data_IF_552260804705
#
_entry.id   IF_552260804705
#
_cell.length_a   1.000
_cell.length_b   1.000
_cell.length_c   1.000
_cell.angle_alpha   90.00
_cell.angle_beta   90.00
_cell.angle_gamma   90.00
#
_symmetry.space_group_name_H-M   'P 1'
#
loop_
_entity.id
_entity.type
_entity.pdbx_description
1 polymer ?
#
# COMPACT_ATOMS: atom_id res chain seq x y z
N UNK A 1 6.35 -14.49 27.21
CA UNK A 1 6.08 -13.65 25.79
C UNK A 1 5.36 -12.49 25.89
N UNK A 2 5.74 -10.84 25.74
CA UNK A 2 5.09 -9.84 25.74
C UNK A 2 4.81 -9.69 24.28
N UNK A 3 3.07 -9.16 24.66
CA UNK A 3 2.55 -9.20 23.08
C UNK A 3 2.76 -7.92 22.44
N UNK A 4 3.37 -8.34 21.12
CA UNK A 4 3.46 -7.37 20.48
C UNK A 4 2.84 -6.21 20.31
N UNK A 5 3.20 -4.98 20.66
CA UNK A 5 1.77 -3.65 20.36
C UNK A 5 2.29 -2.37 19.84
N UNK A 6 1.74 -2.07 18.70
CA UNK A 6 2.43 -0.96 17.89
C UNK A 6 1.35 -0.06 17.94
N UNK A 7 1.97 1.12 18.08
CA UNK A 7 1.43 2.48 18.42
C UNK A 7 2.43 3.74 17.14
N UNK A 8 1.42 3.69 16.11
CA UNK A 8 1.95 4.81 14.73
C UNK A 8 1.00 5.48 15.18
N UNK A 9 1.70 6.78 15.34
CA UNK A 9 1.17 8.33 15.32
C UNK A 9 1.38 9.22 14.44
N UNK A 10 0.70 9.64 13.81
CA UNK A 10 0.96 11.08 13.07
C UNK A 10 0.65 12.35 13.70
N UNK A 11 1.06 13.08 13.79
CA UNK A 11 0.57 14.75 14.76
C UNK A 11 -0.19 15.54 13.96
N UNK A 12 -1.21 16.38 14.10
CA UNK A 12 -1.78 17.35 13.72
C UNK A 12 -0.85 18.08 12.59
N UNK A 13 -1.12 18.59 11.52
CA UNK A 13 -0.61 19.14 10.56
C UNK A 13 -1.10 19.98 9.70
N UNK A 14 -0.97 20.76 8.77
CA UNK A 14 -1.10 21.58 7.87
C UNK A 14 -1.22 20.85 6.50
N UNK A 15 -1.94 20.93 5.26
CA UNK A 15 -1.74 20.69 4.21
C UNK A 15 -0.44 21.15 3.35
N UNK A 16 0.78 21.26 4.18
CA UNK A 16 1.54 21.67 3.80
C UNK A 16 3.03 20.45 4.40
N UNK A 17 2.88 20.30 5.52
CA UNK A 17 3.79 18.87 6.31
C UNK A 17 3.40 17.82 5.91
N UNK A 18 4.14 17.13 5.16
CA UNK A 18 4.24 15.68 5.34
C UNK A 18 4.46 15.21 6.51
N UNK A 19 3.66 13.72 7.06
CA UNK A 19 3.58 13.24 7.85
C UNK A 19 3.44 12.33 7.86
N UNK A 20 4.27 11.19 8.66
CA UNK A 20 4.36 10.04 8.19
C UNK A 20 5.11 8.79 9.19
N UNK A 21 4.32 7.47 9.99
CA UNK A 21 4.59 7.19 10.94
C UNK A 21 4.46 5.53 10.09
N UNK A 22 5.71 5.00 10.08
CA UNK A 22 6.03 3.73 9.73
C UNK A 22 6.62 2.87 10.32
N UNK A 23 6.36 1.30 10.12
CA UNK A 23 7.32 0.08 10.79
C UNK A 23 6.94 -0.65 9.56
N UNK A 24 8.46 -1.33 8.78
CA UNK A 24 8.85 -2.04 7.68
C UNK A 24 10.19 -2.75 8.39
N UNK A 25 10.52 -4.08 7.71
CA UNK A 25 11.66 -5.52 7.55
C UNK A 25 12.26 -4.69 6.82
N UNK A 26 12.10 -3.75 5.81
CA UNK A 26 12.75 -3.96 4.45
C UNK A 26 14.48 -3.27 4.68
N UNK A 27 14.54 -2.23 5.76
CA UNK A 27 16.11 -1.22 6.31
C UNK A 27 16.84 -1.27 5.00
N UNK A 28 18.13 -1.44 5.06
CA UNK A 28 19.20 -1.23 3.97
C UNK A 28 19.11 -2.27 2.39
N UNK A 29 17.96 -3.45 2.84
CA UNK A 29 18.51 -4.42 1.99
C UNK A 29 17.74 -4.38 0.65
N UNK A 30 18.71 -4.61 -0.31
CA UNK A 30 17.97 -4.90 -1.86
C UNK A 30 16.32 -5.29 -1.99
N UNK A 31 15.77 -4.82 -2.92
CA UNK A 31 14.36 -5.69 -3.39
C UNK A 31 14.60 -7.07 -3.33
N UNK A 32 15.60 -7.99 -4.05
CA UNK A 32 15.88 -8.85 -4.24
C UNK A 32 16.28 -9.99 -3.01
N UNK A 33 16.78 -9.33 -1.46
CA UNK A 33 16.73 -9.42 -0.53
C UNK A 33 15.94 -9.62 0.99
N UNK A 34 15.01 -9.09 -0.13
CA UNK A 34 13.85 -9.08 0.90
C UNK A 34 13.16 -10.12 1.66
N UNK A 35 12.64 -10.16 3.05
CA UNK A 35 12.40 -11.05 3.61
C UNK A 35 11.03 -12.55 2.56
N UNK A 36 9.99 -11.65 2.74
CA UNK A 36 9.01 -12.66 2.60
C UNK A 36 8.87 -13.06 1.20
N UNK A 37 8.06 -14.02 0.99
CA UNK A 37 8.08 -15.14 -0.20
C UNK A 37 6.84 -15.88 0.01
N UNK A 38 5.81 -16.21 -1.45
CA UNK A 38 5.07 -16.93 -0.99
C UNK A 38 5.31 -18.52 -0.62
N UNK A 39 4.61 -19.06 0.21
CA UNK A 39 3.60 -19.24 0.94
C UNK A 39 3.72 -18.73 2.41
N UNK A 40 3.06 -17.79 2.73
CA UNK A 40 3.09 -16.66 3.48
C UNK A 40 1.36 -16.28 4.38
N UNK A 41 1.32 -16.64 5.31
CA UNK A 41 0.43 -16.20 6.35
C UNK A 41 0.71 -15.09 6.98
N UNK A 42 -0.21 -14.13 6.92
CA UNK A 42 0.38 -12.24 8.08
C UNK A 42 -1.26 -12.69 8.69
N UNK A 43 -1.05 -12.12 10.29
CA UNK A 43 -2.30 -12.18 10.95
C UNK A 43 -1.81 -11.09 11.92
N UNK A 44 -2.54 -10.34 12.17
CA UNK A 44 -2.27 -9.41 13.56
C UNK A 44 -3.72 -8.79 13.32
N UNK A 45 -4.15 -7.87 14.41
CA UNK A 45 -5.17 -6.96 14.94
C UNK A 45 -4.84 -5.84 14.91
N UNK A 46 -5.84 -5.00 14.47
CA UNK A 46 -5.81 -3.38 14.37
C UNK A 46 -6.81 -2.78 14.47
N UNK A 47 -6.31 -1.03 14.79
CA UNK A 47 -7.52 -0.27 14.96
C UNK A 47 -7.23 1.37 14.78
N UNK A 48 -7.93 2.27 14.12
CA UNK A 48 -7.75 3.53 14.27
C UNK A 48 -8.19 4.60 14.62
N UNK A 49 -7.51 5.65 14.77
CA UNK A 49 -8.45 6.32 15.67
C UNK A 49 -9.45 7.11 15.32
N UNK A 50 -10.37 6.88 14.12
CA UNK A 50 -11.43 7.58 13.18
C UNK A 50 -11.49 6.65 12.32
N UNK A 51 -13.13 6.66 11.76
CA UNK A 51 -13.08 6.08 10.56
C UNK A 51 -12.67 6.80 8.72
N UNK A 52 -12.76 7.87 9.56
CA UNK A 52 -12.48 8.67 7.75
C UNK A 52 -11.22 9.39 8.47
N UNK A 53 -9.86 8.98 8.23
CA UNK A 53 -8.69 9.57 8.58
C UNK A 53 -8.26 10.10 6.72
N UNK A 54 -7.59 11.07 6.98
CA UNK A 54 -6.84 12.01 5.85
C UNK A 54 -6.04 10.85 5.66
N UNK A 55 -5.60 10.90 3.76
CA UNK A 55 -4.10 10.43 3.73
C UNK A 55 -4.63 8.68 3.73
N UNK A 56 -3.82 7.78 3.73
CA UNK A 56 -3.39 7.01 3.61
C UNK A 56 -3.34 5.63 5.27
N UNK A 57 -3.77 4.90 5.44
CA UNK A 57 -3.05 3.38 6.11
C UNK A 57 -3.20 2.35 6.03
N UNK A 58 -2.50 1.40 6.41
CA UNK A 58 -2.62 0.19 6.50
C UNK A 58 -1.37 -0.77 6.81
N UNK A 59 -1.89 -2.18 6.47
CA UNK A 59 -0.57 -3.36 6.72
C UNK A 59 -0.67 -4.18 5.54
N UNK A 60 0.20 -5.04 5.73
CA UNK A 60 0.84 -6.24 4.50
C UNK A 60 1.91 -6.26 4.08
N UNK A 61 2.48 -6.65 2.81
CA UNK A 61 3.73 -6.60 2.16
C UNK A 61 3.83 -6.29 0.57
N UNK A 62 4.98 -5.77 0.44
CA UNK A 62 5.38 -4.75 -0.71
C UNK A 62 6.90 -5.21 -1.22
N UNK A 63 6.84 -3.93 -2.46
CA UNK A 63 8.11 -4.21 -2.77
C UNK A 63 8.58 -2.57 -2.76
N UNK A 64 7.88 -2.08 -2.18
CA UNK A 64 8.55 -0.68 -2.03
C UNK A 64 8.91 0.34 -3.22
N UNK A 65 7.91 0.51 -4.01
CA UNK A 65 7.93 0.76 -5.58
C UNK A 65 8.58 1.88 -5.75
N UNK A 66 8.56 2.84 -4.71
CA UNK A 66 8.89 4.33 -5.12
C UNK A 66 9.59 4.85 -4.02
N UNK A 67 10.93 4.93 -3.98
CA UNK A 67 11.68 5.22 -2.79
C UNK A 67 11.44 6.52 -2.48
N UNK A 68 12.29 7.87 -4.00
CA UNK A 68 12.33 9.09 -3.87
C UNK A 68 10.86 9.86 -3.63
N UNK A 69 9.86 9.49 -4.29
CA UNK A 69 8.64 10.56 -3.55
C UNK A 69 7.96 10.15 -2.22
N UNK A 70 8.43 9.27 -1.19
CA UNK A 70 7.57 9.20 -0.11
C UNK A 70 8.51 10.08 1.22
N UNK A 71 9.63 10.78 0.57
CA UNK A 71 10.24 11.60 1.65
C UNK A 71 10.90 11.36 2.94
N UNK A 72 11.19 10.13 2.89
CA UNK A 72 11.52 9.53 4.13
C UNK A 72 12.95 9.81 4.56
N UNK A 73 13.75 10.56 5.75
CA UNK A 73 14.45 10.45 5.28
C UNK A 73 15.25 9.63 5.86
N UNK A 74 16.09 9.03 5.47
CA UNK A 74 17.22 8.07 6.14
C UNK A 74 17.09 6.89 5.33
N UNK A 75 16.23 6.39 4.26
CA UNK A 75 15.94 5.60 3.23
C UNK A 75 16.93 5.31 2.40
N UNK A 76 17.40 4.01 2.03
CA UNK A 76 18.52 3.86 0.90
C UNK A 76 17.54 4.47 -0.31
N UNK A 77 18.05 5.33 -1.01
CA UNK A 77 17.83 5.06 -2.90
C UNK A 77 17.87 3.74 -3.44
N UNK A 78 16.60 3.69 -3.67
CA UNK A 78 16.30 2.40 -4.89
C UNK A 78 15.86 2.60 -6.16
N UNK A 79 16.15 1.98 -7.16
CA UNK A 79 15.39 2.48 -8.47
C UNK A 79 13.71 2.27 -8.55
N UNK A 80 13.04 2.89 -9.44
CA UNK A 80 12.18 2.41 -9.23
C UNK A 80 11.61 1.26 -9.58
N UNK A 81 10.36 0.66 -9.44
CA UNK A 81 10.02 -0.71 -9.50
C UNK A 81 8.68 -0.25 -10.02
N UNK A 82 7.70 -1.11 -10.80
CA UNK A 82 6.37 -1.51 -10.58
C UNK A 82 5.78 -2.12 -9.38
N UNK A 83 4.20 -1.91 -8.66
CA UNK A 83 3.85 -2.13 -7.49
C UNK A 83 4.01 -3.80 -7.54
N UNK A 84 4.21 -4.61 -6.66
CA UNK A 84 3.93 -5.49 -6.04
C UNK A 84 3.93 -5.69 -4.60
N UNK A 85 2.40 -6.24 -4.33
CA UNK A 85 1.77 -6.10 -3.00
C UNK A 85 0.65 -6.72 -2.85
N UNK A 86 0.04 -7.43 -1.22
CA UNK A 86 -0.78 -7.96 -0.85
C UNK A 86 -0.95 -6.96 0.86
N UNK A 87 -2.51 -6.46 0.56
CA UNK A 87 -2.28 -5.66 1.92
C UNK A 87 -3.99 -5.09 2.06
N UNK A 88 -3.50 -4.71 3.27
CA UNK A 88 -5.03 -3.95 3.85
C UNK A 88 -4.69 -2.61 3.47
N UNK A 89 -5.68 -1.83 3.47
CA UNK A 89 -5.22 -1.09 2.60
C UNK A 89 -6.22 0.18 2.79
N UNK A 90 -6.67 1.61 3.77
CA UNK A 90 -7.67 2.87 3.20
C UNK A 90 -6.32 3.79 2.58
N UNK A 91 -7.53 4.54 1.57
CA UNK A 91 -7.64 5.57 0.60
C UNK A 91 -7.95 6.51 1.47
N UNK A 92 -7.97 7.79 1.83
CA UNK A 92 -8.97 8.47 1.98
C UNK A 92 -9.81 9.25 0.35
N UNK A 93 -10.99 9.67 -0.06
CA UNK A 93 -11.56 10.05 -1.06
C UNK A 93 -11.00 11.08 -2.14
N UNK A 94 -9.44 11.99 -1.52
CA UNK A 94 -8.75 12.22 -2.40
C UNK A 94 -8.05 11.63 -3.28
N UNK A 95 -7.95 10.51 -3.02
CA UNK A 95 -6.74 9.35 -3.83
C UNK A 95 -7.84 8.79 -4.90
N UNK A 96 -7.55 7.77 -5.96
CA UNK A 96 -7.28 7.52 -6.99
C UNK A 96 -6.21 6.19 -6.96
N UNK A 97 -6.14 5.13 -6.24
CA UNK A 97 -5.16 4.36 -6.52
C UNK A 97 -5.02 3.40 -7.29
N UNK A 98 -6.45 3.12 -7.64
CA UNK A 98 -6.89 2.13 -8.84
C UNK A 98 -6.78 2.25 -9.93
N UNK A 99 -5.94 1.71 -11.05
CA UNK A 99 -5.37 1.43 -12.51
C UNK A 99 -6.63 0.95 -13.23
N UNK A 100 -7.49 0.20 -12.43
CA UNK A 100 -8.68 -0.45 -13.42
C UNK A 100 -9.94 0.30 -13.03
N UNK A 101 -10.90 0.31 -13.60
CA UNK A 101 -12.26 1.72 -13.52
C UNK A 101 -13.39 1.09 -13.07
N UNK A 102 -13.03 -0.58 -12.92
CA UNK A 102 -14.28 -1.46 -12.42
C UNK A 102 -13.99 -1.82 -11.10
N UNK A 103 -12.77 -1.35 -10.42
CA UNK A 103 -12.04 -1.55 -9.13
C UNK A 103 -12.20 -0.06 -7.95
N UNK A 104 -12.08 -0.57 -7.19
CA UNK A 104 -12.83 0.75 -5.93
C UNK A 104 -11.14 1.17 -5.64
N UNK A 105 -11.67 2.39 -5.77
CA UNK A 105 -9.99 3.23 -5.89
C UNK A 105 -9.80 3.99 -4.49
N UNK A 106 -10.73 3.93 -4.00
CA UNK A 106 -9.91 4.82 -2.06
C UNK A 106 -11.64 3.77 -1.69
N UNK A 107 -11.12 4.03 -0.08
CA UNK A 107 -11.63 3.41 0.79
C UNK A 107 -10.81 2.35 1.82
N UNK A 108 -11.56 1.50 2.74
CA UNK A 108 -10.78 0.88 2.97
C UNK A 108 -10.72 -0.98 2.33
N UNK A 109 -9.49 -1.39 1.49
CA UNK A 109 -9.69 -2.15 0.61
C UNK A 109 -8.54 -3.86 1.40
N UNK A 110 -9.00 -4.56 0.63
CA UNK A 110 -8.45 -5.37 0.33
C UNK A 110 -8.08 -5.41 -0.98
N UNK A 111 -6.28 -5.10 -1.30
CA UNK A 111 -5.51 -4.98 -2.21
C UNK A 111 -4.89 -6.27 -2.87
N UNK A 112 -4.63 -6.39 -3.97
CA UNK A 112 -3.54 -6.93 -4.60
C UNK A 112 -2.87 -5.82 -5.75
N UNK A 113 -1.61 -6.51 -5.67
CA UNK A 113 -0.80 -5.66 -7.31
C UNK A 113 0.12 -6.82 -7.41
N UNK A 114 0.16 -7.31 -9.05
CA UNK A 114 1.02 -7.99 -9.79
C UNK A 114 1.91 -7.19 -10.75
N UNK A 115 2.53 -6.98 -10.82
CA UNK A 115 3.61 -6.16 -11.89
C UNK A 115 4.62 -7.11 -12.60
N UNK A 116 4.55 -6.74 -14.06
CA UNK A 116 5.29 -7.88 -15.08
C UNK A 116 6.34 -7.21 -14.74
N UNK A 117 7.52 -7.82 -14.63
CA UNK A 117 8.93 -7.95 -14.27
C UNK A 117 9.61 -7.29 -15.32
N UNK A 118 9.80 -5.60 -14.93
CA UNK A 118 10.55 -4.24 -16.04
C UNK A 118 11.90 -4.35 -15.54
N UNK A 119 12.95 -3.84 -16.24
CA UNK A 119 13.91 -4.30 -16.17
C UNK A 119 14.14 -2.90 -15.37
N UNK A 120 14.72 -2.75 -13.94
CA UNK A 120 15.08 -1.35 -13.35
C UNK A 120 15.62 -0.24 -13.77
N UNK A 121 16.60 -0.53 -14.84
CA UNK A 121 17.09 0.80 -15.55
C UNK A 121 15.83 1.03 -16.93
N UNK A 122 15.05 0.09 -17.49
CA UNK A 122 14.33 1.19 -18.44
C UNK A 122 13.21 1.97 -17.05
N UNK A 123 13.03 1.16 -15.99
CA UNK A 123 11.91 2.37 -15.54
C UNK A 123 12.55 3.55 -14.93
N UNK A 124 13.83 3.75 -15.04
CA UNK A 124 14.62 4.25 -14.35
C UNK A 124 14.56 5.60 -15.82
N UNK A 125 15.03 4.89 -16.94
CA UNK A 125 14.84 5.99 -17.69
C UNK A 125 13.79 6.74 -18.27
N UNK A 126 12.56 5.70 -17.82
CA UNK A 126 10.97 6.33 -18.35
C UNK A 126 10.41 7.41 -17.23
N UNK A 127 11.21 7.02 -16.11
CA UNK A 127 10.57 7.95 -14.92
C UNK A 127 10.50 9.24 -14.65
N UNK A 128 11.38 10.03 -15.76
CA UNK A 128 11.65 11.43 -16.53
C UNK A 128 10.01 11.46 -17.02
N UNK A 129 9.52 10.76 -17.51
CA UNK A 129 8.13 10.78 -18.45
C UNK A 129 7.18 10.61 -17.73
N UNK A 130 6.95 10.21 -16.23
CA UNK A 130 6.21 10.31 -15.41
C UNK A 130 5.64 11.56 -15.23
N UNK A 131 6.68 12.37 -14.93
CA UNK A 131 6.35 13.56 -14.80
C UNK A 131 5.14 14.54 -15.69
N UNK A 132 5.76 13.89 -16.85
CA UNK A 132 4.34 14.28 -17.77
C UNK A 132 2.64 14.05 -17.68
N UNK A 133 2.57 13.01 -16.41
CA UNK A 133 1.06 12.56 -16.19
C UNK A 133 0.66 13.46 -15.47
N UNK A 134 1.40 14.88 -15.29
CA UNK A 134 0.60 15.57 -14.88
C UNK A 134 -0.34 16.84 -15.85
N UNK A 135 -0.46 16.10 -17.48
CA UNK A 135 -0.44 17.17 -18.17
C UNK A 135 -1.83 15.34 -18.49
N UNK A 136 -3.14 16.40 -18.65
CA UNK A 136 -4.56 15.26 -18.44
C UNK A 136 -4.36 13.86 -19.93
N UNK A 137 -4.46 15.14 -21.14
CA UNK A 137 -4.53 13.49 -21.83
C UNK A 137 -3.21 12.13 -22.30
N UNK A 138 -1.64 13.17 -21.75
CA UNK A 138 -0.93 12.39 -21.42
C UNK A 138 -0.80 11.26 -20.52
N UNK A 139 -1.46 11.59 -19.02
CA UNK A 139 -1.49 10.76 -17.76
C UNK A 139 -2.79 9.77 -18.34
N UNK A 140 -3.01 9.69 -19.44
CA UNK A 140 -4.52 8.74 -19.17
C UNK A 140 -3.30 8.08 -20.63
N UNK A 141 -2.91 8.12 -20.96
CA UNK A 141 -2.01 7.26 -21.82
C UNK A 141 -0.87 6.83 -21.16
N UNK A 142 -0.38 7.01 -19.88
CA UNK A 142 0.29 6.65 -19.31
C UNK A 142 -0.90 5.29 -18.14
N UNK A 143 -1.41 5.89 -17.66
CA UNK A 143 -2.76 5.18 -17.24
C UNK A 143 -3.06 3.80 -17.94
N UNK A 144 -3.61 3.91 -18.77
CA UNK A 144 -3.38 2.73 -19.90
C UNK A 144 -2.18 2.02 -20.16
N UNK A 145 -1.13 2.50 -19.93
CA UNK A 145 0.26 1.72 -20.27
C UNK A 145 0.59 0.90 -18.52
N UNK A 146 0.23 1.21 -17.74
CA UNK A 146 0.14 0.50 -16.35
C UNK A 146 -0.72 -0.08 -16.34
N UNK A 147 -1.76 -0.02 -16.93
CA UNK A 147 -3.03 -1.41 -16.58
C UNK A 147 -2.29 -2.63 -17.55
N UNK A 148 -1.58 -2.71 -18.58
CA UNK A 148 -1.40 -3.50 -19.31
C UNK A 148 0.13 -4.30 -18.42
N UNK A 149 1.18 -3.75 -17.42
CA UNK A 149 2.19 -3.92 -16.84
C UNK A 149 1.94 -4.59 -15.16
N UNK A 150 0.74 -3.45 -14.91
CA UNK A 150 0.29 -3.84 -13.49
C UNK A 150 -0.89 -4.75 -13.50
N UNK A 151 -1.20 -5.82 -12.88
CA UNK A 151 -2.60 -6.84 -12.03
C UNK A 151 -2.56 -6.36 -11.28
N UNK A 152 -4.01 -5.77 -11.53
CA UNK A 152 -4.19 -5.61 -9.86
C UNK A 152 -5.74 -6.26 -9.80
N UNK A 153 -6.34 -6.39 -8.35
CA UNK A 153 -7.90 -6.76 -7.72
C UNK A 153 -7.79 -6.13 -6.41
N UNK A 154 -9.20 -6.01 -6.57
CA UNK A 154 -9.39 -5.00 -4.92
C UNK A 154 -11.06 -5.32 -4.45
N UNK A 155 -11.16 -5.41 -3.32
CA UNK A 155 -12.48 -5.67 -2.50
C UNK A 155 -12.67 -4.42 -1.39
N UNK A 156 -13.22 -3.74 -1.43
CA UNK A 156 -13.59 -2.63 -0.43
C UNK A 156 -14.31 -3.55 1.12
N UNK A 157 -13.87 -3.44 2.49
CA UNK A 157 -14.10 -3.62 3.32
C UNK A 157 -14.85 -2.76 3.67
N UNK A 158 -15.77 -3.21 4.47
CA UNK A 158 -17.13 -2.23 5.37
C UNK A 158 -17.09 -3.07 7.02
N UNK A 159 -16.49 -2.30 7.54
CA UNK A 159 -16.50 -2.26 8.93
C UNK A 159 -15.98 -1.45 9.89
N UNK A 160 -16.32 -1.09 10.77
CA UNK A 160 -15.78 0.17 12.12
C UNK A 160 -14.42 -0.30 11.98
N UNK A 161 -13.36 0.42 11.76
CA UNK A 161 -12.22 -0.07 12.06
C UNK A 161 -10.95 0.94 13.24
N UNK A 162 -12.08 1.75 13.88
CA UNK A 162 -12.12 2.23 15.12
C UNK A 162 -12.09 0.55 16.19
N UNK A 163 -12.59 -0.01 15.93
CA UNK A 163 -12.56 -1.22 16.73
C UNK A 163 -11.58 -2.40 16.49
N UNK A 164 -11.34 -2.97 17.28
CA UNK A 164 -9.58 -3.97 17.15
C UNK A 164 -11.07 -5.17 16.32
N UNK A 165 -10.38 -5.27 15.57
CA UNK A 165 -10.71 -6.70 14.34
C UNK A 165 -9.10 -7.69 14.49
N UNK A 166 -9.21 -8.82 13.62
CA UNK A 166 -8.34 -9.93 13.75
C UNK A 166 -8.17 -9.69 12.28
N UNK A 167 -7.68 -9.40 11.53
CA UNK A 167 -6.55 -9.46 9.75
C UNK A 167 -5.98 -10.82 9.59
N UNK A 168 -6.31 -11.32 8.60
CA UNK A 168 -5.61 -12.55 8.01
C UNK A 168 -5.35 -12.20 6.87
N UNK A 169 -4.02 -12.24 6.40
CA UNK A 169 -3.80 -12.16 4.94
C UNK A 169 -3.02 -13.75 4.77
N UNK A 170 -3.66 -14.74 3.60
CA UNK A 170 -3.05 -16.15 2.93
C UNK A 170 -2.54 -15.83 1.91
N UNK A 171 -1.19 -15.61 1.41
CA UNK A 171 -0.55 -15.06 0.09
C UNK A 171 0.49 -16.36 -0.20
N UNK A 172 -0.52 -17.30 -0.80
CA UNK A 172 0.26 -18.55 -1.68
C UNK A 172 1.13 -17.46 -3.28
N UNK A 173 0.80 -18.94 -3.90
CA UNK A 173 1.76 -18.34 -5.01
C UNK A 173 1.32 -18.08 -6.62
N UNK A 174 -0.45 -18.43 -6.31
CA UNK A 174 -1.18 -18.23 -7.43
C UNK A 174 -2.61 -17.29 -6.89
N UNK A 175 -2.65 -17.60 -5.32
CA UNK A 175 -3.95 -16.87 -4.90
C UNK A 175 -3.47 -15.87 -4.09
N UNK A 176 -4.27 -14.97 -3.37
CA UNK A 176 -4.18 -14.68 -1.72
C UNK A 176 -5.77 -14.21 -1.02
N UNK A 177 -5.85 -14.92 -0.08
CA UNK A 177 -7.18 -15.03 0.83
C UNK A 177 -6.90 -13.95 1.81
N UNK A 178 -8.19 -13.28 2.02
CA UNK A 178 -8.27 -11.81 3.13
C UNK A 178 -9.18 -12.37 3.52
N UNK A 179 -8.84 -12.41 5.29
CA UNK A 179 -10.13 -12.93 6.28
C UNK A 179 -9.91 -11.48 7.35
N UNK A 180 -11.14 -11.33 7.68
CA UNK A 180 -11.58 -10.45 8.86
C UNK A 180 -12.27 -10.82 9.93
N UNK A 181 -11.86 -11.11 11.26
CA UNK A 181 -12.22 -11.66 12.45
C UNK A 181 -12.92 -13.21 11.87
N UNK A 182 -11.86 -13.99 10.86
CA UNK A 182 -11.74 -15.29 10.68
C UNK A 182 -12.85 -15.58 9.36
N UNK A 183 -13.44 -14.48 9.18
CA UNK A 183 -14.30 -14.99 8.14
C UNK A 183 -13.87 -14.21 6.40
N UNK A 184 -13.89 -14.93 5.21
CA UNK A 184 -12.99 -14.75 3.77
C UNK A 184 -13.83 -13.33 3.83
N UNK A 185 -13.38 -12.67 3.26
CA UNK A 185 -13.74 -11.30 2.95
C UNK A 185 -13.61 -10.99 1.05
N UNK A 186 -12.50 -11.82 0.80
CA UNK A 186 -12.03 -11.35 -0.71
C UNK A 186 -10.97 -12.97 -0.93
N UNK A 187 -11.46 -13.08 -2.29
CA UNK A 187 -10.21 -14.21 -2.86
C UNK A 187 -9.87 -13.51 -4.00
N UNK A 188 -8.76 -13.59 -4.51
CA UNK A 188 -8.14 -13.48 -5.63
C UNK A 188 -6.68 -14.09 -6.58
N UNK A 189 -6.99 -13.98 -7.81
CA UNK A 189 -5.96 -15.33 -8.29
C UNK A 189 -4.52 -13.82 -8.91
N UNK A 190 -4.24 -12.98 -8.27
CA UNK A 190 -3.52 -11.84 -8.58
C UNK A 190 -2.50 -11.87 -7.58
N UNK A 191 -1.84 -12.66 -7.18
CA UNK A 191 -0.93 -13.06 -6.63
C UNK A 191 0.87 -12.56 -7.11
N UNK A 192 0.95 -11.49 -5.74
CA UNK A 192 2.27 -10.69 -6.44
C UNK A 192 3.63 -12.13 -6.30
N UNK A 193 4.53 -11.83 -6.84
CA UNK A 193 5.50 -12.98 -6.85
C UNK A 193 7.02 -12.76 -5.82
N UNK A 194 6.85 -12.02 -5.27
CA UNK A 194 7.76 -11.34 -4.20
C UNK A 194 9.74 -11.19 -4.77
N UNK A 195 9.96 -11.38 -3.40
CA UNK A 195 9.83 -11.15 -2.30
C UNK A 195 9.64 -9.94 -2.00
N UNK A 196 9.34 -10.08 -0.79
CA UNK A 196 8.16 -8.50 -0.59
C UNK A 196 8.87 -8.63 1.33
N UNK A 197 8.24 -7.21 1.80
CA UNK A 197 8.47 -6.45 2.80
C UNK A 197 7.27 -6.29 3.66
N UNK A 198 7.29 -6.50 5.19
CA UNK A 198 6.29 -5.88 5.47
C UNK A 198 6.13 -4.52 5.82
N UNK A 199 5.02 -4.20 5.59
CA UNK A 199 5.12 -2.56 6.43
C UNK A 199 3.79 -2.47 6.67
N UNK A 200 3.45 -1.90 7.75
CA UNK A 200 2.50 -0.93 8.65
C UNK A 200 2.79 0.66 8.42
N UNK A 201 1.85 1.31 8.06
CA UNK A 201 2.33 3.19 8.18
C UNK A 201 0.40 3.29 7.63
N UNK A 202 0.56 4.90 8.53
CA UNK A 202 -0.13 5.97 8.44
C UNK A 202 0.48 6.93 7.97
N UNK A 203 0.09 7.84 7.14
CA UNK A 203 0.18 8.68 6.46
C UNK A 203 -1.21 10.26 6.37
N UNK A 204 -0.53 11.10 6.08
CA UNK A 204 -1.25 12.43 5.49
C UNK A 204 -1.20 12.58 3.87
N UNK A 205 -0.55 11.54 3.00
CA UNK A 205 -0.58 11.97 2.03
C UNK A 205 -1.38 11.45 0.53
N UNK A 206 -1.80 11.98 -0.55
CA UNK A 206 -2.36 11.44 -1.37
C UNK A 206 -1.97 11.28 -2.32
N UNK A 207 -2.56 10.58 -3.46
CA UNK A 207 -2.31 10.07 -4.69
C UNK A 207 -3.23 9.95 -5.57
N UNK A 208 -3.60 10.23 -7.08
CA UNK A 208 -5.03 10.39 -7.61
C UNK A 208 -4.25 10.51 -9.43
N UNK A 209 -4.26 9.05 -9.60
CA UNK A 209 -4.24 9.04 -11.20
C UNK A 209 -5.85 8.45 -11.65
N UNK A 210 -6.66 9.48 -11.60
CA UNK A 210 -8.28 8.99 -11.97
C UNK A 210 -8.19 9.08 -13.89
N UNK A 211 -9.05 8.21 -14.72
CA UNK A 211 -9.05 8.02 -15.84
C UNK A 211 -9.58 9.42 -16.85
N UNK A 212 -10.42 10.37 -15.68
CA UNK A 212 -10.90 11.42 -16.59
C UNK A 212 -9.90 12.52 -16.28
N UNK A 213 -9.02 12.39 -15.60
CA UNK A 213 -7.74 13.54 -14.81
C UNK A 213 -6.54 13.36 -15.43
N UNK A 214 -5.37 13.90 -14.91
CA UNK A 214 -4.29 14.27 -14.59
C UNK A 214 -3.43 13.72 -13.02
N UNK A 215 -2.46 13.24 -13.33
CA UNK A 215 -2.10 12.90 -11.72
C UNK A 215 -1.82 13.94 -10.71
N UNK A 216 -2.76 13.81 -9.89
CA UNK A 216 -2.63 14.52 -8.56
C UNK A 216 -1.87 14.35 -7.45
N UNK A 217 -0.65 14.71 -6.41
CA UNK A 217 -0.51 14.09 -5.38
C UNK A 217 -0.01 15.28 -4.22
N UNK A 218 0.10 15.38 -3.00
CA UNK A 218 0.17 16.10 -2.08
C UNK A 218 -0.48 15.84 -0.66
N UNK A 219 -0.24 16.33 -0.10
CA UNK A 219 -0.77 15.61 1.88
C UNK A 219 -1.96 17.26 2.31
N UNK A 220 -2.38 16.27 2.58
CA UNK A 220 -4.02 16.63 3.16
C UNK A 220 -3.58 17.17 4.72
N UNK A 221 -4.29 18.30 5.24
CA UNK A 221 -4.52 18.53 6.75
C UNK A 221 -4.65 17.57 7.96
N UNK A 222 -4.05 17.36 8.55
CA UNK A 222 -4.60 16.21 9.65
C UNK A 222 -5.10 17.27 10.75
N UNK A 223 -6.49 17.44 11.08
CA UNK A 223 -6.66 18.28 12.05
C UNK A 223 -6.24 17.83 13.66
N UNK A 224 -6.45 16.65 13.71
CA UNK A 224 -5.89 15.95 15.25
C UNK A 224 -5.27 14.68 14.96
N UNK A 225 -4.56 14.44 15.99
CA UNK A 225 -2.98 13.40 15.55
C UNK A 225 -4.39 12.20 15.74
N UNK A 226 -3.39 11.31 14.66
CA UNK A 226 -4.19 10.20 13.58
C UNK A 226 -3.14 8.93 13.99
N UNK A 227 -3.94 8.06 14.22
CA UNK A 227 -2.90 6.59 14.66
C UNK A 227 -3.45 5.13 14.29
N UNK A 228 -2.58 4.76 14.07
CA UNK A 228 -2.67 2.62 13.23
C UNK A 228 -2.06 1.77 15.30
N UNK A 229 -3.12 1.76 15.51
CA UNK A 229 -2.63 0.11 16.50
C UNK A 229 -2.78 -1.22 15.73
N UNK A 230 -1.52 -1.46 16.20
CA UNK A 230 -1.35 -2.72 15.79
C UNK A 230 -0.82 -3.90 16.84
N UNK A 231 -0.97 -4.89 17.59
CA UNK A 231 -0.95 -6.29 18.24
C UNK A 231 -1.10 -7.68 17.53
N UNK A 232 -0.52 -8.15 18.35
CA UNK A 232 -0.34 -9.98 18.36
C UNK A 232 -0.14 -9.64 16.64
N UNK A 233 0.88 -8.99 15.50
CA UNK A 233 1.28 -9.55 14.29
C UNK A 233 1.78 -10.71 14.79
N UNK A 234 1.59 -11.66 13.70
CA UNK A 234 2.51 -12.47 13.39
C UNK A 234 2.82 -13.08 11.66
N UNK A 235 3.99 -13.44 11.52
CA UNK A 235 4.47 -13.75 9.69
C UNK A 235 4.83 -15.09 10.06
N UNK A 236 4.28 -15.93 9.14
CA UNK A 236 4.20 -17.71 9.25
C UNK A 236 4.96 -18.28 7.63
N UNK A 237 5.85 -18.00 7.47
CA UNK A 237 6.07 -18.81 6.46
C UNK A 237 5.67 -20.47 6.35
N UNK A 238 5.13 -21.16 5.67
CA UNK A 238 4.97 -22.41 5.29
C UNK A 238 6.42 -22.53 5.02
N UNK A 239 6.57 -24.21 5.62
CA UNK A 239 8.09 -24.55 5.14
C UNK A 239 7.87 -25.58 4.48
#
# INVERSE_FOLDING_TARGET
MGENHWHLEIPASSSRAYRLAQLDDHGSRRRGDFRWKPPLTMSLQARVSAQDLPGTWGFGVWNYPISFLLGSEGVVPRFPALPDAAWFFHASPQNYLSFRDDLPAYGFLAATFKSRRVGALWLALVSPILALALIPGVSQVIRRLLRCLIHQDASQIHTDVTAWHTYQMDWGASSVDFRLDGAVIFETGIAPQGPLSLVLWIDNQYAALPPWGSLRYGTLPNPQPAWLEVRQLELQAAT
#
